data_IF_421320183486
#
_entry.id   IF_421320183486
#
_cell.length_a   1.000
_cell.length_b   1.000
_cell.length_c   1.000
_cell.angle_alpha   90.00
_cell.angle_beta   90.00
_cell.angle_gamma   90.00
#
_symmetry.space_group_name_H-M   'P 1'
#
loop_
_entity.id
_entity.type
_entity.pdbx_description
1 polymer ?
#
# COMPACT_ATOMS: atom_id res chain seq x y z
N UNK A 1 11.73 -17.38 -8.98
CA UNK A 1 10.63 -16.97 -8.14
C UNK A 1 9.27 -16.28 -8.45
N UNK A 2 8.36 -16.37 -8.59
CA UNK A 2 7.10 -15.40 -7.98
C UNK A 2 7.19 -14.51 -7.12
N UNK A 3 7.22 -12.67 -7.21
CA UNK A 3 7.12 -11.72 -6.31
C UNK A 3 5.79 -12.03 -5.15
N UNK A 4 5.47 -11.77 -4.27
CA UNK A 4 4.46 -11.41 -3.50
C UNK A 4 3.53 -10.06 -3.23
N UNK A 5 2.46 -9.36 -3.83
CA UNK A 5 1.95 -8.32 -3.10
C UNK A 5 1.23 -8.05 -2.51
N UNK A 6 1.06 -7.14 -1.24
CA UNK A 6 0.48 -7.25 -0.42
C UNK A 6 -0.40 -5.95 -0.47
N UNK A 7 -1.81 -5.74 -0.86
CA UNK A 7 -2.28 -4.57 -1.20
C UNK A 7 -2.91 -4.31 0.02
N UNK A 8 -2.75 -3.07 1.10
CA UNK A 8 -3.05 -2.87 2.17
C UNK A 8 -4.04 -1.60 2.15
N UNK A 9 -5.56 -2.17 2.83
CA UNK A 9 -6.06 -1.44 2.43
C UNK A 9 -7.28 -1.48 3.89
N UNK A 10 -8.12 -0.37 3.61
CA UNK A 10 -9.33 -0.23 4.82
C UNK A 10 -10.62 -0.46 3.90
N UNK A 11 -11.33 -1.38 4.46
CA UNK A 11 -12.58 -1.71 3.83
C UNK A 11 -13.69 -0.43 3.53
N UNK A 12 -13.49 0.22 2.33
CA UNK A 12 -14.74 0.96 2.02
C UNK A 12 -15.73 1.35 2.47
N UNK A 13 -16.13 2.00 3.31
CA UNK A 13 -17.36 2.07 4.35
C UNK A 13 -17.60 4.11 4.35
N UNK A 14 -19.07 4.20 4.58
CA UNK A 14 -19.49 5.58 5.07
C UNK A 14 -18.41 6.53 5.70
N UNK A 15 -18.29 7.44 5.67
CA UNK A 15 -17.72 8.21 7.01
C UNK A 15 -16.59 7.63 7.76
N UNK A 16 -15.75 6.48 7.28
CA UNK A 16 -14.74 5.70 7.88
C UNK A 16 -13.38 6.16 7.11
N UNK A 17 -13.31 6.25 5.98
CA UNK A 17 -11.96 6.76 5.13
C UNK A 17 -12.14 7.90 5.04
N UNK A 18 -11.05 8.61 3.89
CA UNK A 18 -10.59 9.74 3.51
C UNK A 18 -11.02 10.92 4.08
N UNK A 19 -11.26 11.12 5.58
CA UNK A 19 -11.99 12.45 5.83
C UNK A 19 -11.40 13.62 5.82
N UNK A 20 -10.36 13.89 5.29
CA UNK A 20 -9.88 15.39 4.68
C UNK A 20 -10.97 15.56 3.23
N UNK A 21 -10.74 14.47 2.45
CA UNK A 21 -11.14 14.69 1.10
C UNK A 21 -12.73 14.67 1.13
N UNK A 22 -13.69 13.63 2.04
CA UNK A 22 -14.48 13.93 2.26
C UNK A 22 -15.40 15.25 3.15
N UNK A 23 -14.48 15.80 3.54
CA UNK A 23 -14.83 17.63 3.95
C UNK A 23 -15.11 18.24 2.52
N UNK A 24 -14.05 17.87 1.92
CA UNK A 24 -14.18 18.82 0.43
C UNK A 24 -15.02 18.47 -0.98
N UNK A 25 -15.00 16.94 -0.72
CA UNK A 25 -15.93 16.49 -1.83
C UNK A 25 -17.77 15.46 -1.25
N UNK A 26 -17.57 15.81 -0.55
CA UNK A 26 -18.37 15.06 0.27
C UNK A 26 -18.57 13.42 0.63
N UNK A 27 -19.04 12.65 1.67
CA UNK A 27 -18.89 11.55 2.18
C UNK A 27 -18.84 10.67 1.12
N UNK A 28 -20.19 10.75 0.56
CA UNK A 28 -20.37 10.03 -0.90
C UNK A 28 -19.82 9.85 -1.89
N UNK A 29 -18.90 10.91 -2.37
CA UNK A 29 -18.25 11.22 -3.18
C UNK A 29 -16.79 10.67 -2.46
N UNK A 30 -16.49 10.80 -1.88
CA UNK A 30 -15.38 9.83 -1.02
C UNK A 30 -15.03 8.72 -1.26
N UNK A 31 -16.74 8.36 -0.64
CA UNK A 31 -16.81 6.78 -0.54
C UNK A 31 -16.29 5.95 -2.14
N UNK A 32 -17.29 6.52 -3.17
CA UNK A 32 -17.22 6.58 -4.72
C UNK A 32 -15.88 6.11 -4.68
N UNK A 33 -14.64 7.17 -4.70
CA UNK A 33 -13.55 7.33 -4.99
C UNK A 33 -12.48 5.82 -4.64
N UNK A 34 -12.85 5.98 -3.24
CA UNK A 34 -11.89 5.00 -2.74
C UNK A 34 -12.47 3.34 -3.01
N UNK A 35 -13.62 3.36 -3.33
CA UNK A 35 -14.02 1.89 -4.06
C UNK A 35 -13.73 1.56 -5.44
N UNK A 36 -13.36 3.05 -6.49
CA UNK A 36 -13.12 3.27 -7.68
C UNK A 36 -11.99 2.29 -7.66
N UNK A 37 -10.79 3.50 -6.82
CA UNK A 37 -9.46 3.09 -6.52
C UNK A 37 -8.65 2.05 -6.31
N UNK A 38 -9.61 1.29 -5.46
CA UNK A 38 -9.00 -0.45 -4.58
C UNK A 38 -9.77 -0.88 -5.97
N UNK A 39 -10.99 -1.38 -7.02
CA UNK A 39 -11.17 -1.85 -7.37
C UNK A 39 -10.32 -1.36 -8.73
N UNK A 40 -9.71 -0.53 -9.41
CA UNK A 40 -9.25 -0.32 -10.53
C UNK A 40 -7.72 -0.74 -9.82
N UNK A 41 -6.88 -0.46 -8.53
CA UNK A 41 -5.45 -1.36 -8.56
C UNK A 41 -5.74 -2.77 -8.55
N UNK A 42 -6.64 -3.36 -7.84
CA UNK A 42 -7.14 -4.79 -8.21
C UNK A 42 -6.93 -5.62 -9.17
N UNK A 43 -7.99 -4.83 -10.13
CA UNK A 43 -7.60 -5.15 -11.45
C UNK A 43 -6.93 -4.64 -12.16
N UNK A 44 -6.07 -3.67 -12.25
CA UNK A 44 -4.60 -4.04 -12.76
C UNK A 44 -3.56 -4.54 -12.45
N UNK A 45 -3.59 -5.53 -10.94
CA UNK A 45 -2.58 -5.74 -10.57
C UNK A 45 -2.61 -7.14 -10.81
N UNK A 46 -4.01 -7.54 -10.38
CA UNK A 46 -4.48 -9.23 -10.42
C UNK A 46 -4.46 -9.50 -11.70
N UNK A 47 -4.33 -9.06 -12.21
CA UNK A 47 -4.83 -9.95 -14.58
C UNK A 47 -2.82 -9.99 -14.30
N UNK A 48 -2.03 -9.93 -13.93
CA UNK A 48 -0.55 -10.05 -14.13
C UNK A 48 -0.03 -11.27 -13.56
N UNK A 49 0.43 -12.08 -14.37
CA UNK A 49 1.03 -13.10 -13.84
C UNK A 49 2.20 -13.35 -13.23
N UNK A 50 3.07 -12.10 -12.96
CA UNK A 50 4.73 -11.84 -12.78
C UNK A 50 4.77 -12.17 -10.80
N UNK A 51 3.45 -12.00 -10.51
CA UNK A 51 3.32 -12.18 -8.82
C UNK A 51 1.73 -12.36 -8.27
N UNK A 52 1.89 -12.80 -6.94
CA UNK A 52 0.82 -13.03 -6.57
C UNK A 52 0.57 -12.15 -5.88
N UNK A 53 -1.26 -11.60 -5.72
CA UNK A 53 -2.05 -10.67 -5.22
C UNK A 53 -2.80 -11.02 -4.32
N UNK A 54 -2.35 -10.56 -2.97
CA UNK A 54 -3.27 -10.64 -1.32
C UNK A 54 -3.74 -9.05 -1.26
N UNK A 55 -5.07 -9.44 -0.55
CA UNK A 55 -5.36 -8.03 -0.11
C UNK A 55 -5.53 -8.15 1.25
N UNK A 56 -5.15 -7.36 2.15
CA UNK A 56 -5.22 -6.88 3.79
C UNK A 56 -6.08 -6.31 3.97
N UNK A 57 -7.12 -6.07 4.80
CA UNK A 57 -8.16 -5.14 5.23
C UNK A 57 -8.23 -5.19 6.82
N UNK A 58 -8.51 -3.66 6.95
CA UNK A 58 -9.10 -3.35 8.30
C UNK A 58 -10.62 -2.76 7.81
N UNK A 59 -11.06 -2.91 9.09
CA UNK A 59 -11.29 -3.80 10.18
C UNK A 59 -11.35 -4.87 9.94
N UNK A 60 -11.21 -5.84 10.52
CA UNK A 60 -10.56 -7.02 9.99
C UNK A 60 -11.75 -8.53 9.67
N UNK A 61 -13.15 -8.18 10.46
CA UNK A 61 -14.51 -8.72 9.60
C UNK A 61 -15.00 -8.43 8.22
N UNK A 62 -14.37 -7.30 8.10
CA UNK A 62 -14.82 -7.40 6.31
C UNK A 62 -14.06 -7.90 5.44
N UNK A 63 -13.06 -8.64 5.60
CA UNK A 63 -12.56 -10.22 5.05
C UNK A 63 -13.77 -11.18 4.53
N UNK A 64 -15.02 -11.10 5.50
CA UNK A 64 -16.03 -12.05 5.25
C UNK A 64 -16.83 -11.05 4.09
N UNK A 65 -17.05 -10.65 4.02
CA UNK A 65 -17.82 -9.71 3.21
C UNK A 65 -17.72 -9.36 1.60
N UNK A 66 -17.86 -11.31 1.20
CA UNK A 66 -17.42 -11.60 -0.24
C UNK A 66 -17.79 -10.92 -1.20
N UNK A 67 -19.21 -9.97 -1.39
CA UNK A 67 -19.97 -9.10 -1.98
C UNK A 67 -18.84 -7.50 -2.13
N UNK A 68 -17.85 -7.21 -1.63
CA UNK A 68 -16.96 -6.25 -1.63
C UNK A 68 -15.89 -7.12 -1.85
N UNK A 69 -15.58 -7.59 -2.48
CA UNK A 69 -13.81 -8.38 -2.79
C UNK A 69 -14.13 -8.82 -4.09
N UNK A 70 -12.81 -8.95 -5.12
CA UNK A 70 -12.83 -10.03 -5.92
C UNK A 70 -12.69 -11.50 -5.56
N UNK A 71 -13.69 -12.16 -6.49
CA UNK A 71 -13.27 -14.10 -5.86
C UNK A 71 -11.97 -14.58 -5.97
N UNK A 72 -11.18 -14.15 -6.84
CA UNK A 72 -9.95 -14.33 -7.59
C UNK A 72 -8.60 -13.79 -6.72
N UNK A 73 -9.07 -13.53 -5.39
CA UNK A 73 -8.18 -12.20 -5.01
C UNK A 73 -8.06 -13.21 -3.49
N UNK A 74 -6.82 -13.85 -2.78
CA UNK A 74 -6.90 -13.91 -1.22
C UNK A 74 -7.16 -12.67 -0.13
N UNK A 75 -8.10 -13.02 0.77
CA UNK A 75 -8.04 -11.71 1.09
C UNK A 75 -8.31 -11.94 3.18
N UNK A 76 -7.14 -11.38 3.48
CA UNK A 76 -6.62 -11.63 4.86
C UNK A 76 -7.58 -10.47 5.76
N UNK A 77 -6.98 -10.56 7.23
CA UNK A 77 -7.09 -9.03 8.31
C UNK A 77 -6.26 -8.41 8.41
N UNK A 78 -5.99 -7.58 8.71
CA UNK A 78 -4.58 -6.64 8.87
C UNK A 78 -3.78 -7.01 10.89
N UNK A 79 -4.99 -7.55 11.44
CA UNK A 79 -4.86 -7.88 13.18
C UNK A 79 -5.19 -6.62 13.46
N UNK A 80 -4.63 -6.67 14.97
CA UNK A 80 -4.41 -6.36 15.83
C UNK A 80 -3.07 -4.84 16.15
N UNK A 81 -2.96 -4.35 17.00
CA UNK A 81 -1.51 -3.48 16.80
C UNK A 81 -1.47 -2.09 15.86
N UNK A 82 -0.45 -1.23 16.42
CA UNK A 82 -0.30 -0.01 15.07
C UNK A 82 0.06 -0.36 13.84
N UNK A 83 -0.20 0.76 13.35
CA UNK A 83 0.13 0.39 11.44
C UNK A 83 1.32 -0.38 11.24
N UNK A 84 2.88 -0.28 11.92
CA UNK A 84 3.52 -0.81 11.62
C UNK A 84 3.64 -2.48 12.01
N UNK A 85 2.93 -2.57 12.77
CA UNK A 85 2.93 -4.45 13.32
C UNK A 85 2.12 -4.43 12.79
N UNK A 86 1.03 -4.54 12.20
CA UNK A 86 -0.09 -4.40 11.15
C UNK A 86 0.47 -4.91 9.58
N UNK A 87 1.61 -4.28 9.47
CA UNK A 87 2.04 -4.10 7.93
C UNK A 87 3.54 -4.97 8.10
N UNK A 88 4.19 -4.84 9.04
CA UNK A 88 5.52 -6.33 9.54
C UNK A 88 4.64 -7.85 9.31
N UNK A 89 2.95 -7.94 9.77
CA UNK A 89 2.34 -9.35 10.07
C UNK A 89 1.88 -9.18 8.82
N UNK A 90 1.52 -8.73 7.96
CA UNK A 90 1.13 -8.98 6.21
C UNK A 90 2.27 -9.32 5.78
N UNK A 91 3.25 -8.52 5.58
CA UNK A 91 4.52 -9.48 5.02
C UNK A 91 4.89 -10.12 5.44
N UNK A 92 5.35 -10.46 6.93
CA UNK A 92 5.79 -11.57 7.51
C UNK A 92 4.66 -12.72 7.27
N UNK A 93 3.64 -12.84 6.59
CA UNK A 93 2.38 -13.75 6.18
C UNK A 93 2.30 -14.20 4.89
N UNK A 94 3.70 -13.58 3.97
CA UNK A 94 4.25 -14.23 2.45
C UNK A 94 5.09 -15.27 2.59
N UNK A 95 5.16 -16.00 1.67
CA UNK A 95 6.00 -17.17 1.58
C UNK A 95 7.24 -16.19 1.40
N UNK A 96 8.46 -17.41 1.34
CA UNK A 96 9.89 -17.00 1.40
C UNK A 96 10.13 -16.52 0.06
N UNK A 97 10.40 -14.80 -0.13
CA UNK A 97 11.07 -14.45 -1.95
C UNK A 97 10.60 -12.74 -1.24
N UNK A 98 10.55 -12.26 -2.96
CA UNK A 98 10.37 -11.23 -2.31
C UNK A 98 8.95 -10.51 -2.31
N UNK A 99 8.84 -9.81 -1.40
CA UNK A 99 7.56 -9.50 -1.03
C UNK A 99 7.56 -7.68 -1.05
N UNK A 100 6.15 -7.57 -1.28
CA UNK A 100 5.82 -5.81 -2.03
C UNK A 100 4.55 -5.39 -0.27
N UNK A 101 4.60 -4.72 0.30
CA UNK A 101 3.21 -4.07 0.10
C UNK A 101 2.85 -2.60 0.04
N UNK A 102 1.84 -2.29 -0.33
CA UNK A 102 1.34 -1.19 -1.53
C UNK A 102 0.05 -0.42 -0.36
N UNK A 103 0.01 0.55 -0.38
CA UNK A 103 -1.27 1.49 -0.35
C UNK A 103 -2.23 1.58 -1.35
N UNK A 104 -3.41 1.96 -1.18
CA UNK A 104 -4.61 2.06 -2.26
C UNK A 104 -4.56 3.62 -2.67
N UNK A 105 -4.36 4.57 -1.96
CA UNK A 105 -4.44 5.77 -2.14
C UNK A 105 -3.50 6.85 -3.63
N UNK A 106 -2.65 5.84 -4.57
CA UNK A 106 -2.12 6.40 -5.20
C UNK A 106 -2.67 6.30 -7.02
N UNK A 107 -3.10 7.00 -7.58
CA UNK A 107 -3.86 7.04 -8.74
C UNK A 107 -3.13 6.51 -9.95
N UNK A 108 -1.96 6.93 -9.95
CA UNK A 108 -0.79 6.27 -10.54
C UNK A 108 -0.08 5.15 -11.10
N UNK A 109 -0.43 4.71 -9.66
CA UNK A 109 0.07 3.42 -9.28
C UNK A 109 -0.37 2.59 -10.10
N UNK A 110 0.18 1.47 -11.25
CA UNK A 110 0.13 0.78 -12.44
C UNK A 110 1.62 -0.42 -12.19
N UNK A 111 0.96 -1.33 -13.09
CA UNK A 111 2.00 -3.00 -13.11
C UNK A 111 3.93 -2.36 -13.05
N UNK A 112 3.98 -1.10 -14.19
CA UNK A 112 5.04 -0.95 -14.24
C UNK A 112 6.21 -0.08 -13.19
N UNK A 113 5.46 0.43 -12.10
CA UNK A 113 6.12 0.65 -11.05
C UNK A 113 6.06 -0.41 -9.98
N UNK A 114 5.36 -1.53 -9.92
CA UNK A 114 5.47 -2.70 -9.07
C UNK A 114 6.41 -3.87 -9.80
N UNK A 115 6.28 -3.66 -11.14
CA UNK A 115 7.45 -4.48 -11.76
C UNK A 115 9.32 -3.74 -11.60
N UNK A 116 9.31 -2.48 -11.48
CA UNK A 116 10.59 -1.51 -11.11
C UNK A 116 10.99 -1.61 -9.57
N UNK A 117 9.68 -2.22 -8.22
CA UNK A 117 10.13 -1.95 -7.13
C UNK A 117 10.48 -3.46 -7.21
N UNK A 118 10.50 -4.32 -7.48
CA UNK A 118 10.29 -5.56 -7.90
C UNK A 118 11.99 -5.88 -8.25
N UNK A 119 12.55 -5.37 -9.54
CA UNK A 119 13.79 -5.07 -9.72
C UNK A 119 14.56 -4.45 -9.35
N UNK A 120 13.91 -3.20 -8.00
CA UNK A 120 15.12 -2.54 -6.89
C UNK A 120 14.95 -3.52 -6.25
N UNK A 121 14.64 -4.68 -5.98
CA UNK A 121 14.57 -6.14 -4.98
C UNK A 121 15.51 -6.98 -5.31
N UNK A 122 15.63 -7.04 -6.73
CA UNK A 122 16.99 -7.75 -6.89
C UNK A 122 18.17 -7.50 -6.51
N UNK A 123 19.04 -5.99 -6.01
CA UNK A 123 20.30 -5.27 -5.98
C UNK A 123 19.47 -5.20 -4.96
N UNK A 124 18.28 -4.49 -4.06
CA UNK A 124 18.69 -3.91 -2.75
C UNK A 124 17.97 -4.93 -1.32
N UNK A 125 18.40 -4.94 -0.06
CA UNK A 125 17.24 -5.69 0.77
C UNK A 125 15.74 -5.11 1.27
N UNK A 126 16.07 -3.98 1.33
CA UNK A 126 14.82 -3.04 1.22
C UNK A 126 14.42 -1.76 -0.26
N UNK A 127 12.72 -1.88 -0.43
CA UNK A 127 12.49 -1.15 -1.16
C UNK A 127 11.54 -0.20 -0.69
N UNK A 128 11.64 0.66 -0.77
CA UNK A 128 10.85 2.01 -0.28
C UNK A 128 9.83 2.72 -1.82
N UNK A 129 8.64 3.00 -1.89
CA UNK A 129 8.13 4.04 -2.88
C UNK A 129 7.79 5.03 -1.97
N UNK A 130 8.66 6.74 -2.06
CA UNK A 130 7.88 7.67 -1.37
C UNK A 130 6.66 8.18 -1.76
N UNK A 131 5.96 8.72 -0.99
CA UNK A 131 4.77 9.91 -1.18
C UNK A 131 5.49 11.09 -1.13
N UNK A 132 4.45 12.18 -1.39
CA UNK A 132 4.89 13.23 -1.38
C UNK A 132 4.35 13.99 -0.04
N UNK A 133 3.76 13.30 0.84
CA UNK A 133 3.01 13.70 1.98
C UNK A 133 4.08 13.25 3.10
N UNK A 134 5.53 12.66 2.64
CA UNK A 134 6.52 12.08 3.67
C UNK A 134 6.72 10.77 4.09
N UNK A 135 5.33 9.85 3.69
CA UNK A 135 5.10 8.87 4.21
C UNK A 135 5.73 8.14 2.40
N UNK A 136 4.92 6.33 2.61
CA UNK A 136 5.39 5.75 1.56
C UNK A 136 4.75 5.20 1.01
N UNK A 137 3.66 4.90 -0.22
CA UNK A 137 3.07 4.44 -0.90
C UNK A 137 3.55 2.69 -1.13
N UNK A 138 5.12 2.37 -0.93
CA UNK A 138 5.12 0.96 -0.88
C UNK A 138 6.22 0.91 -0.23
N UNK A 139 6.32 -0.50 0.13
CA UNK A 139 7.34 -0.41 1.90
C UNK A 139 7.69 -2.69 0.88
N UNK A 140 9.04 -2.91 0.25
CA UNK A 140 9.23 -4.04 0.13
C UNK A 140 10.73 -4.54 0.69
N UNK A 141 10.30 -5.80 0.63
CA UNK A 141 11.60 -6.95 1.28
C UNK A 141 11.83 -8.01 0.93
N UNK A 142 13.21 -8.35 0.68
CA UNK A 142 13.76 -9.53 0.35
C UNK A 142 13.37 -10.45 1.12
N UNK A 143 12.75 -11.25 1.28
CA UNK A 143 12.23 -11.98 2.55
C UNK A 143 12.73 -13.50 2.37
N UNK A 144 14.19 -13.57 2.69
CA UNK A 144 15.14 -14.72 3.22
C UNK A 144 14.55 -15.31 4.56
N UNK A 145 14.95 -15.14 5.83
CA UNK A 145 14.65 -16.09 6.96
C UNK A 145 13.57 -15.07 7.86
N UNK A 146 14.12 -13.25 8.25
CA UNK A 146 13.25 -12.55 9.04
C UNK A 146 13.26 -11.30 8.05
N UNK A 147 12.40 -10.31 8.48
CA UNK A 147 11.51 -8.88 8.30
C UNK A 147 13.19 -8.28 8.74
N UNK A 148 13.49 -7.28 7.94
CA UNK A 148 14.76 -5.62 8.96
C UNK A 148 13.66 -5.67 10.13
N UNK A 149 14.33 -4.96 10.85
CA UNK A 149 13.25 -3.97 11.72
C UNK A 149 12.52 -2.61 11.60
N UNK A 150 11.79 -2.97 9.87
CA UNK A 150 11.33 -1.88 9.11
C UNK A 150 10.71 -0.89 10.63
N UNK A 151 9.33 -1.52 11.61
CA UNK A 151 8.89 -0.48 11.65
C UNK A 151 8.60 -0.82 13.43
N UNK A 152 10.44 0.15 13.92
CA UNK A 152 9.95 -0.22 15.03
C UNK A 152 9.07 1.42 15.82
N UNK A 153 9.92 2.38 16.79
CA UNK A 153 9.16 4.08 16.46
C UNK A 153 8.89 4.59 16.03
N UNK A 154 7.50 4.92 15.18
CA UNK A 154 7.42 5.72 13.69
C UNK A 154 6.24 6.62 14.41
N UNK A 155 6.25 7.81 13.64
CA UNK A 155 5.32 8.64 13.85
C UNK A 155 4.65 8.35 12.40
N UNK A 156 3.36 7.72 12.97
CA UNK A 156 2.36 7.46 11.72
C UNK A 156 1.33 8.48 11.60
N UNK A 157 1.19 9.20 10.11
CA UNK A 157 0.35 9.92 9.44
C UNK A 157 0.79 11.04 9.86
N UNK A 158 2.37 11.20 9.37
CA UNK A 158 2.76 12.69 9.12
C UNK A 158 3.53 12.30 8.48
N UNK A 159 4.51 13.88 8.42
CA UNK A 159 5.79 13.67 7.08
C UNK A 159 6.98 13.13 7.66
N UNK A 160 7.20 12.74 8.71
CA UNK A 160 7.88 11.58 9.18
C UNK A 160 8.29 10.52 9.04
N UNK A 161 7.39 9.63 8.78
CA UNK A 161 6.88 8.22 8.58
C UNK A 161 8.18 7.70 7.42
N UNK A 162 8.26 7.87 6.36
CA UNK A 162 9.41 7.70 6.02
C UNK A 162 10.77 7.70 6.62
N UNK A 163 11.26 8.56 7.23
CA UNK A 163 12.34 9.30 7.99
C UNK A 163 12.71 7.82 8.74
N UNK A 164 11.43 7.77 9.79
CA UNK A 164 11.92 7.36 11.34
C UNK A 164 11.83 5.74 10.89
N UNK A 165 11.32 5.05 9.60
CA UNK A 165 11.54 3.73 9.22
C UNK A 165 12.58 3.58 8.70
N UNK A 166 13.42 4.78 8.16
CA UNK A 166 14.59 4.62 7.28
C UNK A 166 15.67 4.41 8.59
N UNK A 167 15.72 4.93 9.40
CA UNK A 167 15.96 5.42 10.98
C UNK A 167 16.21 3.92 11.68
N UNK A 168 15.42 3.29 11.29
CA UNK A 168 15.28 1.74 12.64
C UNK A 168 16.07 0.76 11.68
N UNK A 169 16.79 1.21 10.21
CA UNK A 169 17.18 0.20 9.33
C UNK A 169 19.02 -0.21 10.28
N UNK A 170 19.16 -1.24 10.28
CA UNK A 170 20.28 -1.32 10.76
C UNK A 170 21.48 -0.94 9.50
N UNK A 171 22.42 -0.46 9.67
CA UNK A 171 23.71 0.33 8.82
C UNK A 171 23.97 -0.83 7.51
N UNK A 172 24.02 -1.71 7.73
CA UNK A 172 24.41 -2.90 7.02
C UNK A 172 23.10 -3.18 5.70
N UNK A 173 21.91 -3.13 5.61
CA UNK A 173 20.41 -3.08 5.11
C UNK A 173 20.55 -2.27 3.80
N UNK A 174 20.79 -2.60 3.20
CA UNK A 174 21.02 -2.11 1.90
C UNK A 174 19.22 -1.17 0.80
N UNK A 175 19.18 -0.29 0.63
CA UNK A 175 17.86 0.43 0.79
C UNK A 175 17.91 0.93 -0.55
N UNK A 176 17.00 0.94 -1.65
CA UNK A 176 16.57 1.16 -2.76
C UNK A 176 15.19 1.83 -2.62
N UNK A 177 15.17 3.00 -3.66
CA UNK A 177 13.99 3.93 -3.83
C UNK A 177 13.19 3.72 -5.60
N UNK A 178 11.73 3.89 -5.14
CA UNK A 178 10.87 3.53 -6.50
C UNK A 178 10.68 4.89 -6.79
N UNK A 179 9.91 5.29 -8.01
CA UNK A 179 9.81 6.72 -8.16
C UNK A 179 8.88 7.55 -7.27
N UNK A 180 9.11 8.46 -6.69
CA UNK A 180 8.25 9.17 -6.02
C UNK A 180 6.34 9.51 -6.57
N UNK A 181 5.09 9.31 -5.89
CA UNK A 181 4.11 8.98 -6.55
C UNK A 181 3.04 10.47 -5.31
N UNK A 182 2.51 10.96 -6.03
CA UNK A 182 1.41 11.49 -5.19
C UNK A 182 0.11 10.14 -5.06
N UNK A 183 -0.29 10.72 -3.68
CA UNK A 183 -1.81 10.21 -3.38
C UNK A 183 -2.78 11.10 -2.76
N UNK A 184 -4.11 10.84 -3.01
CA UNK A 184 -5.28 11.43 -3.08
C UNK A 184 -5.88 11.65 -1.53
N UNK A 185 -5.69 12.56 -0.86
CA UNK A 185 -5.81 12.59 0.41
C UNK A 185 -6.50 14.00 0.76
N UNK A 186 -7.28 14.70 -0.36
CA UNK A 186 -7.67 15.97 0.13
C UNK A 186 -8.70 16.75 -1.09
N UNK A 187 -8.94 17.98 -1.14
CA UNK A 187 -9.76 17.96 -2.67
C UNK A 187 -9.09 18.72 -3.46
N UNK A 188 -7.60 19.49 -3.19
CA UNK A 188 -6.96 19.94 -4.07
C UNK A 188 -5.89 18.89 -4.62
N UNK A 189 -5.23 17.32 -4.48
CA UNK A 189 -5.23 16.27 -5.08
C UNK A 189 -6.22 15.67 -5.44
N UNK A 190 -7.61 15.74 -5.42
CA UNK A 190 -8.32 15.28 -5.80
C UNK A 190 -8.61 15.88 -7.36
N UNK A 191 -8.83 17.30 -7.37
CA UNK A 191 -8.79 18.27 -8.27
C UNK A 191 -7.63 18.10 -9.46
N UNK A 192 -6.18 18.40 -8.50
CA UNK A 192 -5.19 17.73 -9.40
C UNK A 192 -5.12 16.67 -10.46
N UNK A 193 -5.98 15.50 -10.03
CA UNK A 193 -6.00 14.05 -10.87
C UNK A 193 -6.95 14.02 -11.71
N UNK A 194 -7.67 14.81 -11.73
CA UNK A 194 -9.27 15.37 -12.27
C UNK A 194 -8.84 15.69 -13.91
N UNK A 195 -7.54 16.92 -13.25
CA UNK A 195 -7.35 17.71 -14.68
C UNK A 195 -6.07 16.89 -15.42
N UNK A 196 -5.20 16.49 -15.05
CA UNK A 196 -4.63 15.19 -16.15
C UNK A 196 -4.84 13.99 -16.79
N UNK A 197 -6.32 13.63 -16.30
CA UNK A 197 -6.60 12.19 -16.67
C UNK A 197 -8.09 12.68 -16.90
N UNK A 198 -8.79 13.08 -17.62
CA UNK A 198 -10.66 13.11 -17.90
C UNK A 198 -11.06 11.91 -17.59
N UNK A 199 -11.68 11.88 -16.11
CA UNK A 199 -12.32 11.10 -15.71
C UNK A 199 -13.50 11.44 -16.12
#
# INVERSE_FOLDING_TARGET
MRGHIVVFARAPALGTGKRRLARDIGDLAALRFERQMLARLLRRLGRDRRWHLRLTVTPDHARHRKHLWPRAIQICGQGRGDLGQRMRRALAACPPGPALLIGTDIPALGPGHIAEAFRLLGRYDVVFGPAVDGGFWLVGARRSSCLPPLFGKVRWSGPHALADVLANLPPHVSVGFAPRLEDVDDGGSFHRLATHRGF
#
